data_IF_247682575243
#
_entry.id   IF_247682575243
#
_cell.length_a   1.000
_cell.length_b   1.000
_cell.length_c   1.000
_cell.angle_alpha   90.00
_cell.angle_beta   90.00
_cell.angle_gamma   90.00
#
_symmetry.space_group_name_H-M   'P 1'
#
loop_
_entity.id
_entity.type
_entity.pdbx_description
1 polymer ?
#
# COMPACT_ATOMS: atom_id res chain seq x y z
N UNK A 1 -0.33 -24.81 -2.42
CA UNK A 1 0.15 -23.36 -3.06
C UNK A 1 1.38 -23.58 -4.02
N UNK A 2 1.09 -23.89 -5.23
CA UNK A 2 2.39 -23.88 -6.37
C UNK A 2 2.79 -22.63 -6.47
N UNK A 3 3.87 -22.01 -5.96
CA UNK A 3 4.58 -20.85 -6.69
C UNK A 3 4.43 -21.18 -8.40
N UNK A 4 4.09 -20.08 -8.67
CA UNK A 4 3.71 -20.09 -10.58
C UNK A 4 4.73 -20.75 -10.95
N UNK A 5 5.12 -21.55 -11.67
CA UNK A 5 5.96 -22.11 -12.39
C UNK A 5 6.79 -21.38 -12.95
N UNK A 6 6.40 -20.33 -13.66
CA UNK A 6 6.54 -19.13 -14.56
C UNK A 6 7.44 -18.44 -13.91
N UNK A 7 7.26 -18.12 -12.56
CA UNK A 7 8.55 -17.02 -11.79
C UNK A 7 9.56 -18.28 -11.41
N UNK A 8 9.22 -19.10 -11.28
CA UNK A 8 10.42 -19.97 -10.99
C UNK A 8 11.56 -20.70 -12.05
N UNK A 9 11.20 -19.71 -13.48
CA UNK A 9 12.14 -20.68 -14.86
C UNK A 9 12.07 -19.44 -15.00
N UNK A 10 12.03 -17.79 -14.63
CA UNK A 10 12.04 -16.69 -14.96
C UNK A 10 13.62 -15.82 -14.22
N UNK A 11 14.73 -15.97 -15.03
CA UNK A 11 15.95 -15.83 -14.51
C UNK A 11 15.93 -14.09 -15.26
N UNK A 12 16.46 -13.62 -13.38
CA UNK A 12 16.80 -12.64 -13.24
C UNK A 12 15.98 -11.50 -13.51
N UNK A 13 14.34 -11.78 -12.67
CA UNK A 13 13.21 -11.33 -12.84
C UNK A 13 13.29 -9.49 -12.44
N UNK A 14 12.90 -8.71 -12.79
CA UNK A 14 12.42 -7.34 -12.87
C UNK A 14 11.49 -6.98 -11.88
N UNK A 15 11.52 -6.21 -11.16
CA UNK A 15 10.42 -5.76 -10.42
C UNK A 15 10.62 -4.31 -9.72
N UNK A 16 9.80 -3.64 -9.62
CA UNK A 16 9.79 -2.51 -8.41
C UNK A 16 9.96 -3.01 -7.02
N UNK A 17 10.57 -2.22 -5.67
CA UNK A 17 10.52 -2.61 -4.70
C UNK A 17 8.92 -2.43 -3.61
N UNK A 18 8.04 -1.93 -4.76
CA UNK A 18 6.42 -1.65 -3.72
C UNK A 18 6.02 -0.22 -4.22
N UNK A 19 5.80 0.81 -3.58
CA UNK A 19 5.58 2.35 -3.55
C UNK A 19 6.16 2.85 -5.77
N UNK A 20 5.45 3.41 -5.88
CA UNK A 20 5.59 4.51 -7.26
C UNK A 20 5.24 5.78 -6.92
N UNK A 21 5.88 6.43 -7.79
CA UNK A 21 5.43 7.97 -7.40
C UNK A 21 4.11 7.85 -7.50
N UNK A 22 3.54 8.81 -6.24
CA UNK A 22 2.29 9.45 -6.49
C UNK A 22 1.78 10.75 -7.54
N UNK A 23 1.76 10.07 -8.35
CA UNK A 23 0.75 11.45 -9.36
C UNK A 23 -0.08 12.69 -8.25
N UNK A 24 -0.19 13.87 -8.54
CA UNK A 24 -1.17 14.74 -7.57
C UNK A 24 -2.89 14.36 -7.66
N UNK A 25 -2.84 14.13 -8.58
CA UNK A 25 -4.47 13.32 -8.96
C UNK A 25 -4.42 12.20 -7.91
N UNK A 26 -3.90 11.12 -7.55
CA UNK A 26 -3.95 10.20 -6.78
C UNK A 26 -3.57 10.51 -5.44
N UNK A 27 -2.98 11.76 -4.95
CA UNK A 27 -2.88 12.17 -3.34
C UNK A 27 -4.51 12.76 -2.88
N UNK A 28 -4.58 13.57 -4.14
CA UNK A 28 -6.06 14.68 -3.86
C UNK A 28 -7.11 13.63 -3.67
N UNK A 29 -7.17 12.31 -4.19
CA UNK A 29 -8.33 11.07 -3.81
C UNK A 29 -8.25 10.58 -2.62
N UNK A 30 -6.83 11.04 -1.87
CA UNK A 30 -7.37 10.66 0.01
C UNK A 30 -7.56 11.94 0.71
N UNK A 31 -7.92 11.35 1.89
CA UNK A 31 -8.07 12.86 3.01
C UNK A 31 -6.28 12.88 2.99
N UNK A 32 -6.47 14.26 4.10
CA UNK A 32 -5.05 14.62 4.80
C UNK A 32 -4.47 13.74 5.91
N UNK A 33 -5.08 12.73 6.24
CA UNK A 33 -4.77 11.72 7.75
C UNK A 33 -5.29 10.99 7.28
N UNK A 34 -4.53 9.80 7.64
CA UNK A 34 -4.74 8.14 7.58
C UNK A 34 -5.89 7.95 8.86
N UNK A 35 -6.52 6.67 8.16
CA UNK A 35 -7.86 6.55 8.88
C UNK A 35 -8.68 5.31 8.19
N UNK A 36 -10.30 5.55 8.78
CA UNK A 36 -11.02 4.70 8.28
C UNK A 36 -11.43 5.66 7.07
N UNK A 37 -11.56 6.89 7.38
CA UNK A 37 -11.84 7.61 6.08
C UNK A 37 -10.76 7.39 4.85
N UNK A 38 -9.52 7.27 4.59
CA UNK A 38 -8.41 7.24 4.09
C UNK A 38 -9.32 6.14 3.03
N UNK A 39 -9.44 4.98 3.89
CA UNK A 39 -9.30 3.67 3.61
C UNK A 39 -10.54 3.63 3.07
N UNK A 40 -11.99 3.96 2.68
CA UNK A 40 -13.04 4.32 2.20
C UNK A 40 -13.02 5.17 0.77
N UNK A 41 -12.22 6.20 0.93
CA UNK A 41 -11.39 6.77 -0.19
C UNK A 41 -10.63 6.20 -1.32
N UNK A 42 -10.05 5.57 -0.26
CA UNK A 42 -9.30 4.33 -1.64
C UNK A 42 -9.92 3.19 -2.09
N UNK A 43 -11.26 3.06 -1.69
CA UNK A 43 -11.94 2.33 -2.55
C UNK A 43 -12.46 3.35 -3.98
N UNK A 44 -12.96 4.46 -4.16
CA UNK A 44 -13.29 4.88 -5.38
C UNK A 44 -13.03 3.76 -6.25
N UNK A 45 -13.67 3.98 -7.11
CA UNK A 45 -13.65 4.03 -8.50
C UNK A 45 -12.41 4.80 -9.94
N UNK A 46 -12.22 5.90 -9.01
CA UNK A 46 -11.12 6.85 -9.88
C UNK A 46 -10.03 6.14 -8.99
N UNK A 47 -9.58 5.70 -7.67
CA UNK A 47 -8.29 4.97 -6.82
C UNK A 47 -8.51 3.69 -7.77
N UNK A 48 -9.13 3.54 -7.79
CA UNK A 48 -9.26 1.57 -9.00
C UNK A 48 -8.69 2.38 -10.21
N UNK A 49 -9.06 2.89 -11.15
CA UNK A 49 -8.58 3.33 -12.52
C UNK A 49 -7.29 3.49 -12.22
N UNK A 50 -6.54 4.52 -11.18
CA UNK A 50 -5.56 4.95 -11.23
C UNK A 50 -4.29 3.47 -10.75
N UNK A 51 -5.15 2.81 -9.50
CA UNK A 51 -4.29 1.93 -9.62
C UNK A 51 -3.54 0.61 -10.48
N UNK A 52 -5.15 0.65 -11.57
CA UNK A 52 -5.23 -0.41 -12.75
C UNK A 52 -4.01 0.45 -14.13
N UNK A 53 -4.01 2.06 -13.89
CA UNK A 53 -2.70 2.68 -14.73
C UNK A 53 -1.57 2.21 -14.06
N UNK A 54 -1.33 2.40 -13.05
CA UNK A 54 0.03 1.96 -12.41
C UNK A 54 0.04 0.39 -12.82
N UNK A 55 -0.23 -0.23 -12.85
CA UNK A 55 -0.12 -1.72 -13.42
C UNK A 55 0.19 -2.03 -14.62
N UNK A 56 -0.74 -1.16 -15.68
CA UNK A 56 -0.79 -1.50 -17.05
C UNK A 56 1.08 -0.53 -17.67
N UNK A 57 1.06 0.48 -17.03
CA UNK A 57 2.45 1.27 -16.87
C UNK A 57 3.72 -0.02 -16.43
N UNK A 58 3.39 -0.56 -15.59
CA UNK A 58 4.59 -1.35 -15.17
C UNK A 58 4.69 -2.55 -15.97
N UNK A 59 3.68 -3.31 -16.64
CA UNK A 59 3.69 -4.70 -17.51
C UNK A 59 3.88 -4.18 -18.86
N UNK A 60 3.87 -2.71 -19.87
CA UNK A 60 4.16 -2.07 -20.64
C UNK A 60 5.78 -1.93 -20.73
N UNK A 61 5.95 -1.65 -19.60
CA UNK A 61 7.85 -1.48 -19.50
C UNK A 61 8.37 -2.76 -19.17
N UNK A 62 7.55 -4.07 -19.65
CA UNK A 62 8.19 -5.29 -19.42
C UNK A 62 8.59 -5.94 -17.86
N UNK A 63 7.99 -5.38 -17.33
CA UNK A 63 8.10 -5.95 -15.56
C UNK A 63 7.80 -7.08 -15.52
N UNK A 64 8.59 -8.40 -15.10
CA UNK A 64 7.85 -9.45 -14.93
C UNK A 64 6.72 -9.82 -13.44
N UNK A 65 7.16 -8.56 -12.43
CA UNK A 65 6.46 -8.60 -10.87
C UNK A 65 6.32 -7.05 -11.09
N UNK A 66 4.80 -6.91 -10.84
CA UNK A 66 4.09 -5.92 -10.54
C UNK A 66 3.67 -5.79 -9.43
N UNK A 67 3.74 -4.53 -8.79
CA UNK A 67 2.81 -3.96 -7.51
C UNK A 67 1.61 -2.67 -7.90
N UNK A 68 0.60 -2.72 -7.20
CA UNK A 68 -0.07 -1.62 -6.80
C UNK A 68 0.42 -0.27 -6.91
N UNK A 69 1.64 0.20 -6.71
CA UNK A 69 1.92 1.05 -6.19
C UNK A 69 1.99 1.77 -4.91
N UNK A 70 1.34 1.06 -3.98
CA UNK A 70 1.07 1.67 -2.74
C UNK A 70 -0.12 2.54 -2.71
N UNK A 71 -0.88 3.22 -3.99
CA UNK A 71 -0.86 4.22 -4.08
C UNK A 71 -2.54 4.38 -3.19
N UNK A 72 -3.07 3.51 -2.61
CA UNK A 72 -4.35 3.25 -1.91
C UNK A 72 -3.83 3.86 -0.38
N UNK A 73 -2.67 4.30 -0.17
CA UNK A 73 -1.73 3.98 0.64
C UNK A 73 -1.43 5.71 1.58
N UNK A 74 -1.51 5.67 2.62
CA UNK A 74 -0.43 7.38 2.31
C UNK A 74 0.87 6.94 2.70
N UNK A 75 1.31 6.28 3.51
CA UNK A 75 2.38 5.81 3.24
C UNK A 75 2.89 4.55 4.22
N UNK A 76 3.76 3.64 3.73
CA UNK A 76 3.97 2.38 4.35
C UNK A 76 3.51 2.18 5.78
N UNK A 77 4.01 2.55 6.97
CA UNK A 77 3.44 2.41 8.16
C UNK A 77 2.01 3.26 8.22
N UNK A 78 1.57 3.93 7.35
CA UNK A 78 0.35 4.83 7.79
C UNK A 78 -0.72 3.45 7.76
N UNK A 79 -0.49 2.51 6.40
CA UNK A 79 -1.78 1.45 6.18
C UNK A 79 -2.07 1.00 8.02
N UNK A 80 -1.32 1.05 8.53
CA UNK A 80 -2.12 0.29 10.04
C UNK A 80 -3.23 1.29 10.58
N UNK A 81 -3.05 2.45 10.35
CA UNK A 81 -4.03 3.20 10.71
C UNK A 81 -5.72 3.30 10.34
N UNK A 82 -5.55 2.55 9.11
CA UNK A 82 -6.42 2.14 8.03
C UNK A 82 -7.30 1.14 8.23
N UNK A 83 -6.25 0.06 9.15
CA UNK A 83 -6.69 -1.06 10.12
C UNK A 83 -6.83 -1.49 11.45
N UNK A 84 -6.99 -0.61 12.39
CA UNK A 84 -6.80 -0.29 13.41
C UNK A 84 -6.91 1.16 14.06
N UNK A 85 -7.76 1.06 15.46
CA UNK A 85 -7.58 2.58 15.98
C UNK A 85 -6.28 2.52 16.98
N UNK A 86 -6.27 3.90 18.28
CA UNK A 86 -5.67 4.27 18.42
C UNK A 86 -3.98 5.23 18.10
N UNK A 87 -4.89 5.61 17.00
CA UNK A 87 -3.36 6.42 16.64
C UNK A 87 -3.60 8.30 16.47
N UNK A 88 -2.96 9.01 16.79
CA UNK A 88 -3.07 10.53 16.46
C UNK A 88 -1.86 11.32 15.39
N UNK A 89 -2.01 12.25 14.68
CA UNK A 89 -0.91 12.74 14.50
C UNK A 89 -0.10 13.35 15.00
N UNK A 90 1.34 12.96 14.42
CA UNK A 90 2.63 13.08 15.29
C UNK A 90 2.89 14.48 15.05
N UNK A 91 3.22 15.01 16.10
CA UNK A 91 3.00 17.21 15.87
C UNK A 91 4.31 17.32 16.55
N UNK A 92 5.06 16.42 16.77
CA UNK A 92 6.40 16.64 17.14
C UNK A 92 7.71 17.32 15.94
N UNK A 93 8.49 18.44 16.34
CA UNK A 93 9.41 18.58 15.47
C UNK A 93 10.48 18.23 16.01
N UNK A 94 11.07 17.56 17.10
CA UNK A 94 12.28 16.86 16.78
C UNK A 94 12.18 16.13 18.08
N UNK A 95 13.04 14.49 17.75
CA UNK A 95 13.18 14.39 16.34
C UNK A 95 11.51 14.28 15.67
N UNK A 96 12.05 15.36 14.44
CA UNK A 96 10.92 15.10 13.45
C UNK A 96 10.44 13.49 13.17
N UNK A 97 8.98 13.25 13.15
CA UNK A 97 8.46 12.06 12.43
C UNK A 97 7.31 12.40 11.64
N UNK A 98 7.03 11.87 10.53
CA UNK A 98 5.93 12.02 9.57
C UNK A 98 4.87 11.29 10.02
N UNK A 99 3.80 11.92 10.67
CA UNK A 99 2.84 10.79 10.24
C UNK A 99 1.80 10.57 11.82
N UNK A 100 1.90 9.50 11.71
CA UNK A 100 0.89 9.01 12.97
C UNK A 100 1.42 8.80 14.24
N UNK A 101 1.18 8.40 15.26
CA UNK A 101 1.79 7.89 16.76
C UNK A 101 0.81 7.42 17.24
N UNK A 102 0.73 6.12 18.35
CA UNK A 102 -0.01 5.21 19.04
C UNK A 102 -0.08 6.47 20.44
N UNK A 103 -1.48 6.60 20.76
CA UNK A 103 -1.43 7.94 21.77
C UNK A 103 -2.63 6.74 22.59
N UNK A 104 -3.45 5.64 21.95
CA UNK A 104 -4.48 4.92 22.99
C UNK A 104 -4.08 3.31 22.67
N UNK A 105 -4.46 2.48 23.33
CA UNK A 105 -4.69 0.96 22.98
C UNK A 105 -5.47 0.48 21.83
N UNK A 106 -4.19 -0.09 20.99
CA UNK A 106 -4.73 -0.34 19.51
C UNK A 106 -6.05 -1.39 19.10
N UNK A 107 -6.99 -0.94 18.85
CA UNK A 107 -7.93 -2.16 18.34
C UNK A 107 -8.09 -2.49 16.87
N UNK A 108 -8.40 -3.62 16.06
CA UNK A 108 -8.58 -3.91 14.68
C UNK A 108 -9.73 -3.45 14.82
N UNK A 109 -10.06 -2.90 13.94
CA UNK A 109 -11.34 -2.50 13.02
C UNK A 109 -11.52 -3.05 11.51
N UNK A 110 -10.63 -3.41 10.69
CA UNK A 110 -10.80 -3.05 9.65
C UNK A 110 -9.62 -4.56 9.27
N UNK A 111 -9.97 -5.95 9.41
CA UNK A 111 -8.74 -6.62 9.53
C UNK A 111 -8.97 -7.51 8.00
N UNK A 112 -7.88 -7.26 7.41
CA UNK A 112 -7.96 -8.41 5.80
C UNK A 112 -7.70 -6.89 4.70
N UNK A 113 -7.85 -5.70 4.88
CA UNK A 113 -7.57 -4.46 4.24
C UNK A 113 -6.55 -4.89 2.93
N UNK A 114 -4.54 -5.40 3.33
CA UNK A 114 -3.68 -5.72 2.71
C UNK A 114 -4.16 -6.75 2.01
N UNK A 115 -5.16 -7.87 2.44
CA UNK A 115 -4.92 -8.91 1.64
C UNK A 115 -6.42 -8.73 0.76
N UNK A 116 -7.11 -7.81 0.88
CA UNK A 116 -8.07 -6.51 -0.14
C UNK A 116 -7.17 -6.19 -1.38
N UNK A 117 -6.66 -5.08 -1.14
CA UNK A 117 -5.57 -4.76 -2.14
C UNK A 117 -4.98 -5.93 -2.76
N UNK A 118 -3.83 -6.97 -2.15
CA UNK A 118 -3.67 -8.03 -2.78
C UNK A 118 -4.42 -8.96 -3.65
N UNK A 119 -5.45 -9.06 -3.29
CA UNK A 119 -6.85 -9.73 -3.97
C UNK A 119 -6.71 -8.56 -5.49
N UNK A 120 -7.13 -7.60 -5.11
CA UNK A 120 -7.11 -6.79 -6.40
C UNK A 120 -5.95 -6.77 -7.58
N UNK A 121 -4.74 -6.60 -6.50
CA UNK A 121 -4.06 -6.77 -8.26
C UNK A 121 -3.65 -8.22 -8.37
N UNK A 122 -4.05 -9.25 -7.52
CA UNK A 122 -3.83 -10.12 -8.49
C UNK A 122 -5.06 -10.74 -9.39
N UNK A 123 -6.21 -9.69 -9.50
CA UNK A 123 -7.24 -9.98 -10.64
C UNK A 123 -6.96 -9.08 -11.79
N UNK A 124 -6.04 -8.13 -11.85
CA UNK A 124 -5.81 -6.82 -12.41
C UNK A 124 -4.65 -7.24 -13.24
N UNK A 125 -4.00 -8.39 -12.96
CA UNK A 125 -2.81 -8.70 -14.57
C UNK A 125 -2.19 -10.18 -14.29
N UNK A 126 -1.87 -10.92 -15.29
CA UNK A 126 -1.47 -12.25 -15.20
C UNK A 126 0.03 -12.15 -14.90
N UNK A 127 0.85 -10.91 -14.89
CA UNK A 127 2.29 -10.87 -14.39
C UNK A 127 2.54 -11.22 -13.20
N UNK A 128 3.51 -11.70 -12.63
CA UNK A 128 3.61 -11.29 -11.08
C UNK A 128 3.36 -10.39 -10.22
N UNK A 129 3.21 -10.76 -8.98
CA UNK A 129 2.46 -9.71 -7.79
C UNK A 129 3.05 -9.71 -6.86
N UNK A 130 3.56 -8.37 -6.23
CA UNK A 130 3.76 -8.02 -4.74
C UNK A 130 3.13 -7.07 -4.24
N UNK A 131 2.89 -7.33 -3.08
CA UNK A 131 1.81 -5.83 -2.14
C UNK A 131 3.32 -6.18 -0.92
N UNK A 132 3.52 -4.97 -0.72
CA UNK A 132 4.30 -4.71 0.77
C UNK A 132 3.57 -4.63 1.74
N UNK A 133 3.96 -4.81 2.86
CA UNK A 133 3.16 -5.39 4.47
C UNK A 133 4.45 -4.54 5.15
N UNK A 134 3.82 -3.99 5.98
CA UNK A 134 4.89 -3.18 7.44
C UNK A 134 5.35 -3.88 8.29
N UNK A 135 6.82 -4.02 8.44
CA UNK A 135 7.56 -5.06 9.40
C UNK A 135 6.93 -4.84 11.14
N UNK A 136 6.28 -5.65 11.64
CA UNK A 136 6.18 -5.50 13.32
C UNK A 136 7.29 -4.33 13.47
N UNK A 137 8.51 -4.81 13.22
CA UNK A 137 9.89 -4.27 13.87
C UNK A 137 9.70 -2.62 13.77
N UNK A 138 9.56 -2.75 12.79
CA UNK A 138 9.77 -0.72 11.83
C UNK A 138 8.12 -0.14 12.82
N UNK A 139 7.25 -0.71 12.80
CA UNK A 139 6.18 -0.32 13.07
C UNK A 139 6.89 0.35 14.37
N UNK A 140 7.11 -0.82 15.65
CA UNK A 140 7.46 -0.69 16.88
C UNK A 140 8.77 0.65 17.17
N UNK A 141 9.13 0.44 16.05
CA UNK A 141 10.63 1.51 15.93
C UNK A 141 9.60 3.47 15.38
N UNK A 142 9.05 3.13 14.77
CA UNK A 142 8.36 4.39 14.14
C UNK A 142 7.48 5.41 14.47
N UNK A 143 5.84 4.20 15.07
CA UNK A 143 4.67 4.85 15.49
C UNK A 143 5.21 4.86 17.11
#
# INVERSE_FOLDING_TARGET
MTISQRFAQTRFASGVVGSLPRPLMVREMLPQTPGPASDEAARSKQMDAAVHYAIAMQELAGLDLVSDGEWRRHAYTHIIADIATGFTEDLRTEPHRWGISIAEPMQVVKPGLIAEEARFLVKATECMTKVCVPSPYLLGVRL
#
